data_IF_013765873241
#
_entry.id   IF_013765873241
#
_cell.length_a   1.000
_cell.length_b   1.000
_cell.length_c   1.000
_cell.angle_alpha   90.00
_cell.angle_beta   90.00
_cell.angle_gamma   90.00
#
_symmetry.space_group_name_H-M   'P 1'
#
loop_
_entity.id
_entity.type
_entity.pdbx_description
1 polymer ?
#
# COMPACT_ATOMS: atom_id res chain seq x y z
N UNK A 1 17.65 12.26 20.40
CA UNK A 1 17.55 11.84 19.37
C UNK A 1 16.62 10.51 18.59
N UNK A 2 17.41 9.01 19.41
CA UNK A 2 16.81 8.32 19.31
C UNK A 2 16.03 7.75 20.30
N UNK A 3 15.65 8.53 21.63
CA UNK A 3 14.68 8.80 22.41
C UNK A 3 13.40 9.30 22.02
N UNK A 4 13.61 10.07 21.47
CA UNK A 4 12.92 11.24 20.67
C UNK A 4 11.89 10.40 19.45
N UNK A 5 12.37 9.95 18.27
CA UNK A 5 12.36 8.81 17.51
C UNK A 5 11.48 7.77 18.02
N UNK A 6 11.79 7.25 19.45
CA UNK A 6 10.81 5.95 20.00
C UNK A 6 10.29 6.26 20.90
N UNK A 7 9.54 7.83 21.12
CA UNK A 7 8.43 8.64 21.46
C UNK A 7 7.25 8.51 20.53
N UNK A 8 7.56 9.11 18.96
CA UNK A 8 6.83 9.84 18.42
C UNK A 8 6.57 8.31 17.85
N UNK A 9 7.51 7.33 17.53
CA UNK A 9 6.58 6.38 17.22
C UNK A 9 5.35 5.30 17.96
N UNK A 10 5.67 5.21 19.05
CA UNK A 10 5.10 5.28 20.17
C UNK A 10 3.69 5.87 20.46
N UNK A 11 3.68 7.25 20.55
CA UNK A 11 2.45 7.84 19.61
C UNK A 11 2.03 7.76 19.09
N UNK A 12 2.51 7.58 17.55
CA UNK A 12 1.93 6.76 16.44
C UNK A 12 0.83 5.50 16.44
N UNK A 13 1.32 4.78 17.37
CA UNK A 13 0.73 2.95 17.63
C UNK A 13 -0.28 3.14 18.21
N UNK A 14 -0.30 4.40 19.06
CA UNK A 14 -1.68 4.13 19.95
C UNK A 14 -2.62 4.99 19.11
N UNK A 15 -2.84 5.40 18.07
CA UNK A 15 -4.10 5.99 17.68
C UNK A 15 -4.43 4.79 16.97
N UNK A 16 -4.04 3.79 16.66
CA UNK A 16 -4.65 2.93 15.63
C UNK A 16 -5.44 1.74 16.45
N UNK A 17 -5.23 1.94 17.89
CA UNK A 17 -6.14 0.92 18.82
C UNK A 17 -7.45 0.95 18.76
N UNK A 18 -7.74 1.89 18.61
CA UNK A 18 -9.12 2.35 18.40
C UNK A 18 -10.39 2.02 17.05
N UNK A 19 -9.74 0.88 16.39
CA UNK A 19 -10.87 0.37 15.70
C UNK A 19 -12.04 -0.92 16.44
N UNK A 20 -12.93 -0.43 16.65
CA UNK A 20 -13.85 -1.47 16.92
C UNK A 20 -15.15 -1.02 16.29
N UNK A 21 -15.30 -0.94 15.39
CA UNK A 21 -16.23 -1.49 13.97
C UNK A 21 -16.41 -1.85 13.89
N UNK A 22 -17.66 -2.99 13.23
CA UNK A 22 -17.88 -3.97 12.24
C UNK A 22 -16.80 -3.76 10.99
N UNK A 23 -15.93 -4.97 10.84
CA UNK A 23 -15.16 -4.62 9.64
C UNK A 23 -15.75 -4.42 7.90
N UNK A 24 -16.07 -3.09 7.94
CA UNK A 24 -16.72 -2.69 6.72
C UNK A 24 -15.71 -3.57 5.34
N UNK A 25 -14.36 -3.47 5.63
CA UNK A 25 -13.39 -3.89 4.47
C UNK A 25 -12.24 -5.16 4.99
N UNK A 26 -12.26 -5.68 4.18
CA UNK A 26 -10.90 -7.06 4.29
C UNK A 26 -10.26 -6.64 3.64
N UNK A 27 -8.87 -7.39 3.90
CA UNK A 27 -7.47 -7.51 3.26
C UNK A 27 -7.18 -8.93 2.98
N UNK A 28 -7.26 -8.98 1.37
CA UNK A 28 -7.16 -10.35 0.72
C UNK A 28 -5.59 -10.36 1.58
N UNK A 29 -5.33 -12.15 0.87
CA UNK A 29 -3.72 -12.37 0.78
C UNK A 29 -2.84 -12.16 -0.05
N UNK A 30 -3.66 -11.53 -1.29
CA UNK A 30 -2.76 -10.57 -2.44
C UNK A 30 -2.62 -9.26 -2.03
N UNK A 31 -3.17 -9.10 -0.86
CA UNK A 31 -2.89 -7.72 -0.57
C UNK A 31 -4.08 -6.93 -1.03
N UNK A 32 -5.25 -7.39 -1.93
CA UNK A 32 -6.40 -6.19 -1.85
C UNK A 32 -7.16 -5.60 -1.30
N UNK A 33 -7.40 -4.79 -0.97
CA UNK A 33 -8.94 -4.39 -0.26
C UNK A 33 -9.98 -5.06 -0.70
N UNK A 34 -10.80 -5.63 0.08
CA UNK A 34 -12.16 -5.65 -0.68
C UNK A 34 -13.15 -5.08 0.91
N UNK A 35 -13.83 -4.19 -0.26
CA UNK A 35 -15.16 -3.64 0.71
C UNK A 35 -16.39 -4.48 0.91
N UNK A 36 -17.22 -4.55 1.90
CA UNK A 36 -17.78 -5.50 2.30
C UNK A 36 -18.81 -4.88 2.12
N UNK A 37 -18.94 -3.36 2.72
CA UNK A 37 -20.13 -2.71 3.14
C UNK A 37 -20.03 -1.51 2.26
N UNK A 38 -21.27 -1.80 1.57
CA UNK A 38 -21.10 -0.21 0.20
C UNK A 38 -21.17 0.80 1.02
N UNK A 39 -21.34 2.80 0.77
CA UNK A 39 -21.75 3.61 1.44
C UNK A 39 -23.50 3.88 1.23
N UNK A 40 -23.78 4.63 2.75
CA UNK A 40 -25.40 4.52 2.79
C UNK A 40 -25.76 5.49 1.39
N UNK A 41 -26.89 6.02 1.68
CA UNK A 41 -27.82 6.37 0.56
C UNK A 41 -28.46 7.92 1.45
N UNK A 42 -27.91 8.74 0.63
CA UNK A 42 -28.23 10.12 1.04
C UNK A 42 -29.51 10.57 0.10
N UNK A 43 -29.59 11.58 0.73
CA UNK A 43 -30.55 12.69 0.39
C UNK A 43 -30.61 14.07 -0.71
N UNK A 44 -29.32 14.66 -0.65
CA UNK A 44 -28.49 15.62 -1.01
C UNK A 44 -27.04 15.18 -1.67
N UNK A 45 -26.99 16.12 -2.46
CA UNK A 45 -25.43 16.43 -3.14
C UNK A 45 -24.00 16.76 -2.26
N UNK A 46 -24.54 17.18 -1.40
CA UNK A 46 -23.51 17.49 -0.44
C UNK A 46 -22.84 16.56 0.63
N UNK A 47 -24.08 15.82 0.64
CA UNK A 47 -24.00 14.36 1.62
C UNK A 47 -23.28 13.18 0.88
N UNK A 48 -22.84 12.97 -0.79
CA UNK A 48 -22.38 12.72 -1.80
C UNK A 48 -21.47 12.39 -0.92
N UNK A 49 -20.39 14.22 -1.53
CA UNK A 49 -19.09 14.03 -0.60
C UNK A 49 -18.68 13.66 0.52
N UNK A 50 -19.75 14.63 2.16
CA UNK A 50 -19.15 14.46 3.36
C UNK A 50 -19.67 12.84 3.53
N UNK A 51 -20.34 12.11 2.97
CA UNK A 51 -20.75 10.94 3.65
C UNK A 51 -20.29 9.91 3.11
N UNK A 52 -19.23 10.28 2.29
CA UNK A 52 -18.15 9.04 1.45
C UNK A 52 -17.23 8.59 2.95
N UNK A 53 -16.79 7.13 2.50
CA UNK A 53 -15.83 6.17 2.81
C UNK A 53 -14.59 6.32 1.96
N UNK A 54 -13.61 6.57 3.35
CA UNK A 54 -11.91 6.53 2.85
C UNK A 54 -11.20 5.30 3.41
N UNK A 55 -10.80 4.46 2.20
CA UNK A 55 -10.12 3.21 2.15
C UNK A 55 -8.53 3.14 1.44
N UNK A 56 -7.61 3.46 2.95
CA UNK A 56 -6.51 3.38 2.57
C UNK A 56 -5.96 1.69 2.64
N UNK A 57 -4.91 1.59 2.26
CA UNK A 57 -3.79 0.25 2.16
C UNK A 57 -2.25 1.16 1.84
N UNK A 58 -1.64 0.74 2.92
CA UNK A 58 0.15 0.63 2.85
C UNK A 58 0.53 -1.15 2.59
N UNK A 59 1.52 -0.90 1.74
CA UNK A 59 2.24 -1.89 1.27
C UNK A 59 3.49 -1.97 1.39
N UNK A 60 4.33 -2.63 1.96
CA UNK A 60 6.27 -2.65 2.44
C UNK A 60 6.32 -3.77 1.92
N UNK A 61 7.02 -3.91 0.97
CA UNK A 61 7.91 -5.75 0.15
C UNK A 61 9.34 -5.38 0.74
N UNK A 62 9.70 -5.81 1.72
CA UNK A 62 11.41 -5.96 1.82
C UNK A 62 12.50 -7.25 0.83
N UNK A 63 12.62 -7.08 0.34
CA UNK A 63 13.82 -8.38 -0.30
C UNK A 63 15.05 -8.68 0.07
N UNK A 64 15.69 -9.64 0.48
CA UNK A 64 17.18 -9.35 0.82
C UNK A 64 17.47 -11.16 0.40
N UNK A 65 18.76 -10.53 -0.39
CA UNK A 65 19.43 -11.48 -1.70
C UNK A 65 21.01 -11.76 -0.54
N UNK A 66 20.98 -13.25 -0.26
CA UNK A 66 22.55 -13.71 0.12
C UNK A 66 22.51 -14.55 -0.94
N UNK A 67 23.61 -14.42 -1.74
CA UNK A 67 24.20 -15.70 -2.66
C UNK A 67 25.37 -16.45 -2.31
N UNK A 68 25.52 -17.65 -2.35
CA UNK A 68 26.59 -18.74 -1.87
C UNK A 68 27.84 -18.42 -2.64
N UNK A 69 27.21 -18.01 -3.65
CA UNK A 69 28.50 -17.51 -4.76
C UNK A 69 28.23 -16.14 -5.96
N UNK A 70 28.50 -14.98 -5.61
CA UNK A 70 28.42 -13.83 -6.66
C UNK A 70 29.28 -14.40 -8.21
N UNK A 71 28.76 -14.44 -8.84
CA UNK A 71 29.10 -14.31 -10.11
C UNK A 71 28.87 -13.19 -11.05
N UNK A 72 29.80 -12.68 -11.57
CA UNK A 72 29.42 -11.60 -12.12
C UNK A 72 28.60 -11.48 -13.38
N UNK A 73 27.66 -10.27 -13.78
CA UNK A 73 26.26 -10.56 -14.14
C UNK A 73 25.36 -11.34 -14.20
N UNK A 74 25.28 -12.08 -12.96
CA UNK A 74 24.40 -13.28 -13.20
C UNK A 74 23.77 -13.05 -11.56
N UNK A 75 24.45 -13.35 -10.33
CA UNK A 75 24.26 -12.96 -8.97
C UNK A 75 25.23 -12.20 -8.40
N UNK A 76 24.65 -11.39 -7.39
CA UNK A 76 25.07 -10.70 -6.30
C UNK A 76 24.32 -9.72 -4.81
N UNK A 77 24.83 -10.04 -3.75
CA UNK A 77 24.21 -9.54 -2.51
C UNK A 77 23.47 -8.06 -2.70
N UNK A 78 22.25 -8.51 -2.33
CA UNK A 78 21.80 -7.15 -2.47
C UNK A 78 20.47 -6.74 -1.28
N UNK A 79 19.96 -5.61 -0.85
CA UNK A 79 18.61 -5.23 -0.68
C UNK A 79 17.80 -4.57 -1.49
N UNK A 80 16.24 -5.16 -1.22
CA UNK A 80 15.61 -3.61 -2.21
C UNK A 80 14.54 -3.41 -0.98
N UNK A 81 14.15 -2.48 -0.93
CA UNK A 81 12.61 -2.11 -0.55
C UNK A 81 11.67 -1.31 -1.18
N UNK A 82 10.51 -2.35 -1.64
CA UNK A 82 9.31 -1.62 -2.28
C UNK A 82 8.30 -0.96 -1.13
N UNK A 83 7.74 0.36 -1.10
CA UNK A 83 7.01 0.91 -0.70
C UNK A 83 5.61 1.43 -1.18
N UNK A 84 4.63 1.28 -0.68
CA UNK A 84 3.72 1.79 -1.68
C UNK A 84 2.48 2.14 -1.17
N UNK A 85 1.46 2.70 -1.41
CA UNK A 85 0.00 2.96 -1.01
C UNK A 85 -1.18 2.83 -2.11
N UNK A 86 -2.24 3.12 -1.57
CA UNK A 86 -3.43 3.43 -2.43
C UNK A 86 -4.55 4.01 -1.32
N UNK A 87 -5.01 4.84 -1.68
CA UNK A 87 -6.32 5.89 -0.95
C UNK A 87 -7.46 5.68 -2.08
N UNK A 88 -8.39 5.12 -1.41
CA UNK A 88 -9.70 5.02 -2.44
C UNK A 88 -10.90 5.86 -1.41
N UNK A 89 -11.91 7.06 -2.07
CA UNK A 89 -12.73 7.71 -1.68
C UNK A 89 -14.26 7.02 -2.66
N UNK A 90 -14.92 6.55 -1.34
CA UNK A 90 -16.24 6.39 -2.03
C UNK A 90 -17.39 6.93 -1.52
N UNK A 91 -17.79 7.84 -2.70
CA UNK A 91 -18.75 8.50 -2.13
C UNK A 91 -20.23 7.59 -1.49
N UNK A 92 -20.54 8.78 -1.03
CA UNK A 92 -22.58 8.05 -1.14
C UNK A 92 -23.09 7.98 -1.89
N UNK A 93 -24.15 7.08 -1.98
CA UNK A 93 -25.29 6.77 -2.95
C UNK A 93 -26.33 8.30 -3.17
N UNK A 94 -26.99 8.66 -4.15
CA UNK A 94 -27.83 9.64 -4.37
C UNK A 94 -28.77 9.07 -5.19
N UNK A 95 -29.90 8.37 -4.80
CA UNK A 95 -31.01 7.90 -5.83
C UNK A 95 -29.92 6.57 -6.32
N UNK A 96 -29.15 5.57 -5.85
CA UNK A 96 -28.05 5.36 -6.10
C UNK A 96 -26.82 5.55 -7.22
N UNK A 97 -26.97 6.49 -7.55
CA UNK A 97 -25.77 6.84 -7.58
C UNK A 97 -24.90 7.48 -7.29
N UNK A 98 -23.90 6.52 -7.49
CA UNK A 98 -22.23 7.05 -6.26
C UNK A 98 -21.00 6.86 -7.80
N UNK A 99 -19.70 7.65 -6.79
CA UNK A 99 -18.56 7.17 -7.54
C UNK A 99 -17.82 6.89 -6.43
N UNK A 100 -16.42 6.62 -7.27
CA UNK A 100 -15.15 5.84 -6.60
C UNK A 100 -13.88 7.55 -7.52
N UNK A 101 -13.29 7.22 -6.51
CA UNK A 101 -12.12 8.06 -7.00
C UNK A 101 -10.71 7.32 -5.71
N UNK A 102 -9.85 7.45 -6.62
CA UNK A 102 -8.79 6.28 -6.26
C UNK A 102 -7.10 7.09 -6.43
N UNK A 103 -6.03 7.27 -5.18
CA UNK A 103 -5.19 7.48 -5.55
C UNK A 103 -4.07 6.16 -5.25
N UNK A 104 -3.28 6.09 -6.37
CA UNK A 104 -2.06 5.45 -5.78
C UNK A 104 -0.50 5.68 -5.99
N UNK A 105 0.30 5.39 -5.18
CA UNK A 105 1.88 5.81 -5.27
C UNK A 105 2.43 4.61 -4.91
N UNK A 106 4.00 4.48 -5.66
CA UNK A 106 4.72 3.50 -5.03
C UNK A 106 6.02 4.13 -5.43
N UNK A 107 6.83 3.59 -4.03
CA UNK A 107 8.14 4.37 -4.11
C UNK A 107 9.42 3.28 -3.42
N UNK A 108 10.20 3.19 -4.14
CA UNK A 108 11.76 2.58 -3.93
C UNK A 108 12.83 3.04 -2.83
N UNK A 109 12.69 3.14 -2.15
CA UNK A 109 13.96 4.26 -1.45
C UNK A 109 15.14 4.02 -1.19
N UNK A 110 14.93 2.19 -0.77
CA UNK A 110 16.26 1.67 -0.93
C UNK A 110 16.79 0.53 -2.17
N UNK A 111 17.06 1.07 -3.58
CA UNK A 111 17.57 0.48 -4.37
C UNK A 111 18.83 0.27 -5.03
N UNK A 112 18.80 -1.00 -5.43
CA UNK A 112 20.17 -0.77 -5.78
C UNK A 112 20.93 0.34 -7.17
N UNK A 113 21.76 0.38 -7.33
CA UNK A 113 22.53 0.94 -8.26
C UNK A 113 21.80 0.73 -9.62
N UNK A 114 22.10 1.62 -10.65
CA UNK A 114 21.82 1.32 -12.16
C UNK A 114 22.33 0.47 -12.88
N UNK A 115 23.75 0.25 -12.41
CA UNK A 115 25.08 -0.84 -13.21
C UNK A 115 24.36 -2.38 -12.54
N UNK A 116 23.71 -2.25 -11.25
CA UNK A 116 23.64 -3.76 -10.27
C UNK A 116 22.21 -4.03 -11.13
N UNK A 117 21.08 -3.59 -11.32
CA UNK A 117 19.84 -3.86 -11.90
C UNK A 117 19.66 -5.04 -12.88
N UNK A 118 21.13 -5.71 -13.31
CA UNK A 118 21.08 -7.03 -14.39
C UNK A 118 20.50 -7.92 -13.13
N UNK A 119 21.30 -8.04 -11.82
CA UNK A 119 21.29 -8.90 -10.54
C UNK A 119 20.37 -9.14 -9.76
N UNK A 120 19.09 -8.36 -10.52
CA UNK A 120 17.50 -8.45 -9.53
C UNK A 120 17.13 -9.46 -10.51
N UNK A 121 16.81 -10.83 -10.00
CA UNK A 121 16.67 -11.47 -10.13
C UNK A 121 14.49 -11.73 -10.11
N UNK A 122 14.53 -11.74 -8.34
CA UNK A 122 13.14 -11.96 -7.75
C UNK A 122 12.57 -10.14 -7.60
N UNK A 123 10.87 -10.26 -8.01
CA UNK A 123 10.44 -8.98 -7.75
C UNK A 123 10.06 -8.26 -9.02
N UNK A 124 10.94 -8.92 -9.88
CA UNK A 124 10.78 -7.44 -11.26
C UNK A 124 9.00 -7.53 -11.21
N UNK A 125 8.17 -8.82 -11.23
CA UNK A 125 6.63 -7.99 -11.63
C UNK A 125 6.06 -7.79 -9.93
N UNK A 126 6.75 -7.33 -8.72
CA UNK A 126 6.13 -6.97 -7.78
C UNK A 126 6.21 -5.58 -7.76
N UNK A 127 7.11 -4.69 -8.40
CA UNK A 127 7.38 -3.75 -8.86
C UNK A 127 7.03 -2.73 -10.20
N UNK A 128 7.04 -3.65 -11.07
CA UNK A 128 6.38 -2.94 -12.35
C UNK A 128 4.46 -4.22 -12.55
N UNK A 129 3.88 -3.11 -12.44
CA UNK A 129 2.43 -3.68 -12.94
C UNK A 129 2.30 -4.07 -14.64
N UNK A 130 3.28 -3.66 -15.61
CA UNK A 130 3.46 -3.80 -16.79
C UNK A 130 4.59 -4.98 -17.51
N UNK A 131 4.85 -5.53 -16.08
CA UNK A 131 6.47 -7.09 -16.38
C UNK A 131 5.69 -8.43 -16.04
N UNK A 132 4.50 -8.28 -17.02
CA UNK A 132 3.92 -9.41 -16.94
C UNK A 132 3.60 -10.30 -18.54
N UNK A 133 4.98 -10.67 -18.43
CA UNK A 133 5.42 -11.86 -19.58
C UNK A 133 6.77 -13.05 -19.78
#
# INVERSE_FOLDING_TARGET
>A
MLRDICLLCALLFLSFLEANETEKRQLNPNSTVTVLESPQEVESLAEVLTEGEFYGRFRLNAFSFDWDDEVEGKTRDHQTLGMGGSIHYKSAYLNGIGFTAGLYTSQNPWHMDEENLKYYKVGKGVLNRHDVA
#
